data_IF_274085541612
#
_entry.id   IF_274085541612
#
_cell.length_a   1.000
_cell.length_b   1.000
_cell.length_c   1.000
_cell.angle_alpha   90.00
_cell.angle_beta   90.00
_cell.angle_gamma   90.00
#
_symmetry.space_group_name_H-M   'P 1'
#
loop_
_entity.id
_entity.type
_entity.pdbx_description
1 polymer ?
#
# COMPACT_ATOMS: atom_id res chain seq x y z
N UNK A 1 52.49 -41.71 1.33
CA UNK A 1 51.38 -42.04 2.26
C UNK A 1 49.98 -41.69 1.44
N UNK A 2 48.82 -42.56 1.00
CA UNK A 2 47.72 -42.46 0.70
C UNK A 2 46.80 -41.65 1.66
N UNK A 3 46.34 -40.93 1.46
CA UNK A 3 45.65 -40.01 2.64
C UNK A 3 44.11 -40.79 2.65
N UNK A 4 43.62 -41.46 3.38
CA UNK A 4 42.48 -41.67 3.65
C UNK A 4 40.96 -40.98 3.27
N UNK A 5 40.43 -40.60 2.08
CA UNK A 5 39.32 -40.07 2.32
C UNK A 5 38.45 -40.44 2.74
N UNK A 6 37.86 -39.86 4.34
CA UNK A 6 36.58 -40.07 4.94
C UNK A 6 35.66 -39.77 3.85
N UNK A 7 34.37 -40.63 3.52
CA UNK A 7 33.47 -40.60 2.95
C UNK A 7 32.65 -40.49 4.04
N UNK A 8 31.32 -39.57 3.39
CA UNK A 8 30.18 -38.92 4.06
C UNK A 8 29.54 -40.24 4.23
N UNK A 9 28.61 -40.39 5.63
CA UNK A 9 28.04 -41.20 5.54
C UNK A 9 26.24 -40.99 5.22
N UNK A 10 25.23 -41.85 4.76
CA UNK A 10 24.07 -41.88 4.49
C UNK A 10 23.29 -40.86 5.67
N UNK A 11 23.44 -41.02 6.56
CA UNK A 11 22.29 -40.15 7.59
C UNK A 11 23.25 -39.07 8.14
N UNK A 12 24.23 -38.83 7.84
CA UNK A 12 25.06 -37.61 7.87
C UNK A 12 24.20 -36.49 6.85
N UNK A 13 24.22 -37.17 6.03
CA UNK A 13 23.25 -36.72 4.41
C UNK A 13 21.90 -36.14 4.61
N UNK A 14 21.16 -37.60 5.20
CA UNK A 14 19.95 -37.58 5.63
C UNK A 14 19.07 -36.58 6.68
N UNK A 15 20.22 -36.30 7.91
CA UNK A 15 19.91 -35.10 9.00
C UNK A 15 19.94 -33.85 8.29
N UNK A 16 21.10 -33.58 7.25
CA UNK A 16 21.31 -32.38 6.89
C UNK A 16 20.05 -31.80 6.18
N UNK A 17 19.57 -32.55 4.68
CA UNK A 17 18.59 -32.14 4.70
C UNK A 17 17.05 -32.52 5.03
N UNK A 18 17.06 -32.73 5.94
CA UNK A 18 15.84 -32.53 6.76
C UNK A 18 15.65 -31.61 7.91
N UNK A 19 16.82 -30.85 8.19
CA UNK A 19 17.24 -29.60 9.38
C UNK A 19 16.84 -28.53 7.85
N UNK A 20 17.99 -28.59 6.64
CA UNK A 20 17.44 -27.52 6.00
C UNK A 20 15.92 -27.61 5.37
N UNK A 21 15.40 -28.79 5.36
CA UNK A 21 14.12 -28.38 4.75
C UNK A 21 12.70 -27.65 6.02
N UNK A 22 13.25 -28.11 7.23
CA UNK A 22 12.39 -27.47 8.13
C UNK A 22 12.98 -25.98 8.59
N UNK A 23 13.72 -25.62 8.53
CA UNK A 23 14.96 -23.90 8.53
C UNK A 23 14.02 -23.73 7.24
N UNK A 24 13.88 -24.10 5.72
CA UNK A 24 13.26 -23.42 4.51
C UNK A 24 12.03 -23.07 4.86
N UNK A 25 10.99 -23.93 5.05
CA UNK A 25 9.46 -23.97 5.65
C UNK A 25 9.26 -22.74 6.83
N UNK A 26 10.10 -22.80 7.57
CA UNK A 26 9.83 -21.22 8.83
C UNK A 26 10.57 -19.78 8.23
N UNK A 27 11.42 -20.23 7.22
CA UNK A 27 11.81 -19.07 6.46
C UNK A 27 10.60 -18.35 5.51
N UNK A 28 10.06 -19.32 4.59
CA UNK A 28 9.02 -18.99 4.06
C UNK A 28 8.06 -18.32 4.24
N UNK A 29 7.67 -18.29 5.48
CA UNK A 29 6.21 -17.87 6.47
C UNK A 29 6.90 -16.73 6.72
N UNK A 30 7.95 -16.79 7.48
CA UNK A 30 8.46 -14.93 7.73
C UNK A 30 8.76 -14.36 6.76
N UNK A 31 8.79 -15.08 5.72
CA UNK A 31 9.80 -13.73 4.98
C UNK A 31 7.82 -13.64 4.19
N UNK A 32 6.50 -14.15 3.90
CA UNK A 32 5.50 -14.23 3.67
C UNK A 32 4.92 -12.64 4.84
N UNK A 33 5.04 -12.86 5.35
CA UNK A 33 4.63 -11.86 6.98
C UNK A 33 5.32 -11.07 6.56
N UNK A 34 7.23 -10.30 6.52
CA UNK A 34 7.62 -9.64 6.57
C UNK A 34 6.94 -8.84 5.33
N UNK A 35 6.96 -9.50 3.90
CA UNK A 35 6.84 -8.64 2.57
C UNK A 35 4.81 -8.13 3.07
N UNK A 36 4.00 -8.65 3.47
CA UNK A 36 2.86 -8.09 3.37
C UNK A 36 3.08 -6.64 4.48
N UNK A 37 4.02 -7.40 5.63
CA UNK A 37 3.76 -6.04 6.56
C UNK A 37 4.34 -4.83 5.76
N UNK A 38 4.92 -5.05 5.19
CA UNK A 38 6.33 -3.99 4.23
C UNK A 38 5.02 -3.03 3.26
N UNK A 39 4.47 -3.93 2.56
CA UNK A 39 2.92 -3.24 2.25
C UNK A 39 2.01 -2.85 2.42
N UNK A 40 1.84 -3.22 3.41
CA UNK A 40 1.10 -2.20 4.76
C UNK A 40 1.38 -1.15 5.04
N UNK A 41 2.85 -1.07 5.19
CA UNK A 41 3.18 0.26 5.71
C UNK A 41 3.56 1.30 4.56
N UNK A 42 3.65 0.48 3.53
CA UNK A 42 3.65 1.47 1.96
C UNK A 42 2.30 1.86 2.11
N UNK A 43 1.26 1.15 2.16
CA UNK A 43 -0.05 1.99 1.86
C UNK A 43 -0.22 2.93 2.82
N UNK A 44 -0.37 2.96 3.88
CA UNK A 44 -0.45 4.23 5.12
C UNK A 44 0.39 4.98 5.03
N UNK A 45 2.19 4.81 3.69
CA UNK A 45 2.70 6.31 3.52
C UNK A 45 2.36 6.99 2.29
N UNK A 46 1.97 6.53 1.77
CA UNK A 46 1.21 6.41 0.42
C UNK A 46 -0.16 7.35 0.95
N UNK A 47 -0.88 6.70 1.55
CA UNK A 47 -1.84 7.93 2.24
C UNK A 47 -1.93 9.21 2.45
N UNK A 48 -0.79 9.02 3.77
CA UNK A 48 -0.46 10.14 4.08
C UNK A 48 0.48 11.36 3.11
N UNK A 49 0.90 10.60 2.44
CA UNK A 49 1.41 11.41 1.01
C UNK A 49 0.57 12.03 0.29
N UNK A 50 -0.81 11.34 -0.24
CA UNK A 50 -1.96 11.67 -0.91
C UNK A 50 -2.32 13.33 0.56
N UNK A 51 -2.67 12.61 1.22
CA UNK A 51 -3.45 13.75 2.50
C UNK A 51 -2.60 15.12 2.49
N UNK A 52 -1.13 14.81 2.48
CA UNK A 52 -0.14 15.98 2.39
C UNK A 52 -0.14 16.81 0.86
N UNK A 53 -0.46 15.87 -0.05
CA UNK A 53 -0.74 17.21 -1.47
C UNK A 53 -2.07 17.31 -1.36
N UNK A 54 -2.86 17.14 -0.83
CA UNK A 54 -4.41 17.49 -0.41
C UNK A 54 -4.55 18.69 0.63
N UNK A 55 -3.67 18.66 1.38
CA UNK A 55 -3.50 20.12 2.54
C UNK A 55 -2.35 21.19 1.79
N UNK A 56 -1.50 21.03 0.99
CA UNK A 56 -1.06 22.29 -0.27
C UNK A 56 -2.05 22.65 -1.30
N UNK A 57 -2.99 21.54 -1.58
CA UNK A 57 -3.74 21.97 -2.54
C UNK A 57 -4.72 22.82 -1.83
N UNK A 58 -5.32 22.76 -0.76
CA UNK A 58 -6.13 23.47 0.14
C UNK A 58 -5.58 24.56 0.33
N UNK A 59 -4.84 25.04 0.80
CA UNK A 59 -3.90 26.29 1.23
C UNK A 59 -3.91 26.84 -0.01
N UNK A 60 -4.03 26.60 -1.45
CA UNK A 60 -3.70 27.36 -2.61
C UNK A 60 -5.29 27.93 -3.37
N UNK A 61 -5.84 26.55 -2.92
CA UNK A 61 -7.23 26.65 -3.97
C UNK A 61 -8.19 26.93 -2.90
N UNK A 62 -8.38 27.14 -1.45
CA UNK A 62 -9.16 27.60 -0.53
C UNK A 62 -10.59 26.00 -0.45
N UNK A 63 -9.57 25.20 -0.73
CA UNK A 63 -10.80 23.88 -0.99
C UNK A 63 -10.36 22.84 -1.74
N UNK A 64 -10.72 21.63 -1.12
CA UNK A 64 -10.66 20.21 -1.93
C UNK A 64 -11.17 19.89 -3.31
N UNK A 65 -10.18 18.95 -3.84
CA UNK A 65 -10.95 18.64 -5.26
C UNK A 65 -12.28 17.82 -5.07
N UNK A 66 -13.47 18.30 -5.42
CA UNK A 66 -14.90 17.82 -5.66
C UNK A 66 -14.59 16.64 -6.58
N UNK A 67 -15.38 15.57 -5.71
CA UNK A 67 -15.69 14.17 -6.37
C UNK A 67 -16.61 13.71 -5.56
N UNK A 68 -17.73 13.99 -5.75
CA UNK A 68 -19.11 13.22 -5.38
C UNK A 68 -19.57 11.90 -5.16
N UNK A 69 -18.67 11.08 -6.60
CA UNK A 69 -18.75 9.39 -6.59
C UNK A 69 -17.00 9.67 -6.21
N UNK A 70 -17.20 7.95 -5.70
CA UNK A 70 -15.86 7.52 -5.64
C UNK A 70 -15.09 7.03 -6.74
N UNK A 71 -13.58 8.46 -6.73
CA UNK A 71 -12.63 8.11 -7.83
C UNK A 71 -11.25 7.06 -7.18
N UNK A 72 -10.82 6.41 -8.83
CA UNK A 72 -10.22 5.48 -8.14
C UNK A 72 -8.28 6.43 -8.10
N UNK A 73 -7.89 6.63 -6.88
CA UNK A 73 -6.47 7.30 -6.92
C UNK A 73 -5.51 6.14 -7.65
N UNK A 74 -4.76 7.61 -8.76
CA UNK A 74 -3.10 6.63 -9.41
C UNK A 74 -3.66 5.71 -10.95
N UNK A 75 -5.09 6.00 -11.28
CA UNK A 75 -5.58 5.13 -12.22
C UNK A 75 -5.99 6.44 -12.89
N UNK A 76 -6.51 6.11 -14.08
CA UNK A 76 -7.24 6.79 -15.51
C UNK A 76 -6.94 8.55 -15.20
N UNK A 77 -7.56 9.24 -14.95
CA UNK A 77 -7.85 10.72 -14.56
C UNK A 77 -7.10 11.14 -13.30
N UNK A 78 -6.84 10.22 -12.52
CA UNK A 78 -6.85 10.65 -11.17
C UNK A 78 -5.33 10.36 -10.84
N UNK A 79 -3.98 10.38 -11.79
CA UNK A 79 -2.94 9.92 -11.92
C UNK A 79 -1.99 11.27 -10.93
N UNK A 80 -2.61 11.91 -11.48
CA UNK A 80 -1.52 13.85 -10.68
C UNK A 80 -2.52 14.49 -10.08
N UNK A 81 -2.06 15.18 -9.23
CA UNK A 81 -2.88 16.48 -8.70
C UNK A 81 -2.56 18.21 -8.58
N UNK A 82 -3.06 18.57 -9.11
CA UNK A 82 -2.86 19.95 -10.18
C UNK A 82 -3.78 20.97 -9.96
N UNK A 83 -3.37 22.09 -10.23
CA UNK A 83 -4.24 23.28 -10.08
C UNK A 83 -5.67 22.87 -11.01
N UNK A 84 -7.01 22.99 -10.35
CA UNK A 84 -7.97 22.42 -10.75
C UNK A 84 -8.24 21.38 -10.05
N UNK A 85 -7.39 20.44 -9.83
CA UNK A 85 -8.21 18.97 -8.89
C UNK A 85 -7.35 17.68 -9.88
N UNK A 86 -7.83 16.50 -10.01
CA UNK A 86 -7.15 15.33 -10.38
C UNK A 86 -7.24 15.39 -11.58
N UNK A 87 -5.78 15.10 -12.11
CA UNK A 87 -6.05 15.02 -13.50
C UNK A 87 -5.17 13.87 -14.06
N UNK A 88 -5.10 13.15 -15.62
CA UNK A 88 -4.16 12.20 -15.80
C UNK A 88 -2.54 13.35 -16.18
N UNK A 89 -2.78 13.67 -16.20
CA UNK A 89 -1.08 14.51 -16.06
C UNK A 89 -1.29 16.66 -15.91
N UNK A 90 -0.42 17.10 -15.18
CA UNK A 90 -0.97 18.42 -15.35
C UNK A 90 -0.36 19.09 -16.30
N UNK A 91 -0.89 20.00 -17.22
CA UNK A 91 -0.56 20.67 -17.97
C UNK A 91 0.40 22.11 -17.78
N UNK A 92 1.17 22.50 -18.83
CA UNK A 92 2.21 23.53 -18.89
C UNK A 92 1.29 24.63 -18.16
N UNK A 93 1.97 25.19 -17.08
CA UNK A 93 1.59 26.18 -16.39
C UNK A 93 0.69 26.11 -14.89
N UNK A 94 0.00 24.61 -14.98
CA UNK A 94 -0.77 24.49 -13.60
C UNK A 94 0.55 24.00 -12.55
N UNK A 95 0.36 24.48 -11.58
CA UNK A 95 1.03 24.15 -10.12
C UNK A 95 0.90 22.65 -9.74
N UNK A 96 1.62 22.47 -9.52
CA UNK A 96 1.87 20.07 -9.28
C UNK A 96 2.23 20.45 -7.75
N UNK A 97 1.15 19.89 -7.22
CA UNK A 97 1.38 19.55 -5.89
C UNK A 97 0.94 17.50 -5.42
N UNK A 98 0.92 16.93 -6.25
CA UNK A 98 1.25 15.52 -6.29
C UNK A 98 1.66 15.39 -8.01
N UNK A 99 2.51 15.00 -8.57
CA UNK A 99 3.21 14.80 -9.81
C UNK A 99 2.68 13.25 -10.26
N UNK A 100 2.94 12.67 -9.69
CA UNK A 100 2.19 11.33 -9.83
C UNK A 100 1.80 10.35 -8.12
N UNK A 101 0.67 10.02 -8.51
CA UNK A 101 -0.26 9.66 -7.14
C UNK A 101 0.12 8.27 -6.81
N UNK A 102 0.31 7.56 -5.93
CA UNK A 102 1.00 6.60 -5.50
C UNK A 102 0.02 5.55 -6.27
N UNK A 103 -0.05 4.04 -6.68
CA UNK A 103 -0.94 2.95 -6.88
C UNK A 103 -0.49 2.19 -5.17
N UNK A 104 -1.44 1.50 -4.98
CA UNK A 104 -1.80 0.69 -4.15
C UNK A 104 -0.61 -0.71 -4.79
N UNK A 105 0.34 -0.98 -3.40
CA UNK A 105 1.71 -2.29 -3.56
C UNK A 105 0.41 -3.45 -3.73
N UNK A 106 1.06 -4.51 -5.11
CA UNK A 106 0.33 -5.52 -5.27
C UNK A 106 1.15 -7.01 -4.67
N UNK A 107 0.58 -8.01 -4.13
CA UNK A 107 -0.73 -8.27 -4.88
C UNK A 107 -1.57 -7.72 -3.12
N UNK A 108 -3.08 -8.04 -3.46
CA UNK A 108 -3.73 -7.91 -2.21
C UNK A 108 -3.39 -8.62 -1.46
N UNK A 109 -3.13 -8.55 0.51
CA UNK A 109 -2.89 -9.18 1.16
C UNK A 109 -4.37 -9.08 2.40
N UNK A 110 -4.09 -10.34 2.92
CA UNK A 110 -5.26 -10.34 3.97
C UNK A 110 -6.85 -10.26 4.07
N UNK A 111 -6.76 -9.46 4.99
CA UNK A 111 -8.62 -8.75 4.39
C UNK A 111 -8.90 -8.39 3.86
N UNK A 112 -7.95 -7.74 2.65
CA UNK A 112 -8.07 -6.90 1.45
C UNK A 112 -7.91 -7.77 0.17
N UNK A 113 -8.06 -9.25 0.38
CA UNK A 113 -8.75 -10.18 -0.61
C UNK A 113 -9.72 -10.61 -0.52
N UNK A 114 -10.81 -9.81 -0.18
CA UNK A 114 -11.98 -10.40 -0.07
C UNK A 114 -12.98 -9.57 -0.88
N UNK A 115 -13.54 -10.08 -1.98
CA UNK A 115 -14.49 -9.19 -3.10
C UNK A 115 -15.55 -8.38 -1.94
N UNK A 116 -15.86 -8.95 -0.88
CA UNK A 116 -17.12 -8.54 0.07
C UNK A 116 -17.09 -6.76 0.59
N UNK A 117 -18.01 -6.22 0.35
CA UNK A 117 -18.12 -4.91 0.90
C UNK A 117 -17.07 -3.58 1.35
N UNK A 118 -15.82 -4.53 1.16
CA UNK A 118 -14.94 -2.86 1.23
C UNK A 118 -14.33 -2.59 -0.20
N UNK A 119 -14.75 -1.18 -0.46
CA UNK A 119 -14.18 -0.67 -1.55
C UNK A 119 -13.13 -1.16 -1.87
N UNK A 120 -13.05 -1.40 -3.56
CA UNK A 120 -11.89 -2.38 -4.18
C UNK A 120 -10.62 -2.03 -3.49
N UNK A 121 -9.78 -3.00 -3.37
CA UNK A 121 -8.25 -2.43 -2.95
C UNK A 121 -7.84 -1.62 -2.76
N UNK A 122 -8.15 -0.44 -4.12
CA UNK A 122 -7.48 0.94 -4.77
C UNK A 122 -7.64 1.54 -3.60
N UNK A 123 -6.54 2.70 -3.47
CA UNK A 123 -7.34 4.39 -2.83
C UNK A 123 -8.33 4.72 -3.31
N UNK A 124 -9.82 5.01 -2.48
CA UNK A 124 -10.63 5.50 -3.21
C UNK A 124 -10.57 7.04 -2.59
N UNK A 125 -10.57 8.08 -3.40
CA UNK A 125 -11.67 9.58 -2.85
C UNK A 125 -13.00 9.83 -3.11
N UNK A 126 -13.13 10.54 -2.28
CA UNK A 126 -14.51 11.15 -1.96
C UNK A 126 -14.69 12.36 -1.61
N UNK A 127 -15.10 13.26 -2.51
CA UNK A 127 -15.15 14.97 -1.17
C UNK A 127 -16.64 14.99 -2.14
N UNK A 128 -17.85 15.16 -1.58
CA UNK A 128 -19.16 15.78 -1.83
C UNK A 128 -19.32 16.92 -1.97
N UNK A 129 -18.46 17.78 -1.69
CA UNK A 129 -18.30 19.39 -1.50
C UNK A 129 -16.24 19.85 -1.76
N UNK A 130 -16.29 20.89 -1.61
CA UNK A 130 -14.77 21.40 -0.77
C UNK A 130 -14.28 21.41 0.08
N UNK A 131 -15.25 21.10 1.21
CA UNK A 131 -14.14 21.38 2.75
C UNK A 131 -13.94 19.83 3.19
N UNK A 132 -14.62 19.43 3.06
CA UNK A 132 -14.34 17.88 3.44
C UNK A 132 -13.62 16.76 1.99
N UNK A 133 -12.74 15.95 2.66
CA UNK A 133 -12.71 14.74 2.09
C UNK A 133 -12.65 13.11 2.24
N UNK A 134 -12.73 11.84 1.99
CA UNK A 134 -12.45 10.75 2.15
C UNK A 134 -11.59 9.81 1.31
N UNK A 135 -10.74 9.02 2.31
CA UNK A 135 -9.37 8.71 1.63
C UNK A 135 -10.23 7.39 2.02
N UNK A 136 -10.82 6.45 1.23
CA UNK A 136 -10.49 5.12 1.89
C UNK A 136 -9.72 4.14 1.56
N UNK A 137 -9.03 3.19 1.69
CA UNK A 137 -8.05 1.68 2.07
C UNK A 137 -8.02 0.88 2.95
N UNK A 138 -7.49 -0.11 2.45
CA UNK A 138 -7.38 -1.50 2.79
C UNK A 138 -6.01 -1.96 3.65
N UNK A 139 -5.89 -2.09 5.00
CA UNK A 139 -4.59 -2.92 5.52
C UNK A 139 -5.01 -4.54 5.14
N UNK A 140 -4.36 -5.23 4.54
CA UNK A 140 -4.33 -6.76 5.04
C UNK A 140 -3.44 -7.04 6.34
N UNK A 141 -2.94 -6.46 7.26
CA UNK A 141 -2.34 -6.82 8.64
C UNK A 141 -2.49 -5.52 9.48
N UNK A 142 -2.16 -5.41 10.79
CA UNK A 142 -2.02 -4.26 11.36
C UNK A 142 -0.67 -3.66 10.91
N UNK A 143 -0.77 -2.30 11.34
CA UNK A 143 0.40 -1.73 11.31
C UNK A 143 0.17 -0.20 12.20
N UNK A 144 0.92 -0.18 13.21
CA UNK A 144 1.28 0.69 14.71
C UNK A 144 -0.51 0.50 14.77
N UNK A 145 -1.29 1.69 14.90
CA UNK A 145 -2.45 1.78 15.87
C UNK A 145 -3.37 1.19 14.93
N UNK A 146 -2.88 0.94 13.69
CA UNK A 146 -4.20 0.95 12.88
C UNK A 146 -4.30 -0.83 12.12
N UNK A 147 -5.54 -1.82 12.70
CA UNK A 147 -5.62 -3.09 12.51
C UNK A 147 -5.79 -3.48 11.30
N UNK A 148 -6.33 -4.60 10.68
CA UNK A 148 -6.15 -5.04 9.66
C UNK A 148 -7.80 -4.55 9.49
N UNK A 149 -8.05 -4.05 7.94
CA UNK A 149 -9.20 -4.24 7.37
C UNK A 149 -8.80 -2.82 6.48
N UNK A 150 -10.58 -2.49 6.30
CA UNK A 150 -10.45 -1.07 5.75
C UNK A 150 -10.28 0.20 6.81
N UNK A 151 -9.74 1.17 5.99
CA UNK A 151 -9.46 2.54 6.52
C UNK A 151 -10.28 3.89 5.99
N UNK A 152 -10.12 5.04 6.78
CA UNK A 152 -10.26 6.32 5.75
C UNK A 152 -9.33 7.04 6.89
N UNK A 153 -9.07 7.99 5.41
CA UNK A 153 -8.36 9.10 5.78
C UNK A 153 -9.22 10.36 5.49
N UNK A 154 -9.04 11.15 6.07
CA UNK A 154 -9.59 12.64 6.38
C UNK A 154 -8.60 13.96 6.32
N UNK A 155 -8.96 15.44 6.45
CA UNK A 155 -8.52 15.85 6.86
C UNK A 155 -8.26 16.28 8.52
N UNK A 156 -9.02 15.10 9.45
CA UNK A 156 -8.62 14.74 11.00
C UNK A 156 -7.68 13.89 11.23
N UNK A 157 -7.40 13.12 10.18
CA UNK A 157 -6.29 11.94 10.36
C UNK A 157 -7.17 10.70 9.65
N UNK A 158 -6.24 9.43 10.06
CA UNK A 158 -6.23 8.30 9.66
C UNK A 158 -7.03 7.45 11.01
N UNK A 159 -8.40 6.77 10.91
CA UNK A 159 -9.14 6.17 10.94
C UNK A 159 -9.13 4.92 11.12
#
# INVERSE_FOLDING_TARGET
MRKTARGFTLIELLVVIAIIGILSTLAVVALNSARQKSRDSKRVADVKQITTALELYYADANGYPVAATAVELGTGSQVALCTGGWKAACAMGDTTYMGLVPQKPTPNDGSCNSTSTLPSNMYQYTAADNTTYSITFCLGGAVGDLTAGGHTASPSGIQ
#
